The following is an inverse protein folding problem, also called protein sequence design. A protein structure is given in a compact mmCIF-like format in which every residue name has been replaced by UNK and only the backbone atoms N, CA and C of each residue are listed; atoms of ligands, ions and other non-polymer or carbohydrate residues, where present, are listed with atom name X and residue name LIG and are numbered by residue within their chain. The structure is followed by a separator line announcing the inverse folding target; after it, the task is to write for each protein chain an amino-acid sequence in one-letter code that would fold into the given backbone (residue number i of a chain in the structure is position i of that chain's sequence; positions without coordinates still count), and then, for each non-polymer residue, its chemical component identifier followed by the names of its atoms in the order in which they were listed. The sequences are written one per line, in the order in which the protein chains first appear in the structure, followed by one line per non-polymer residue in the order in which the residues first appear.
data_IF_205549401245
#
_entry.id   IF_205549401245
#
_cell.length_a   1.000
_cell.length_b   1.000
_cell.length_c   1.000
_cell.angle_alpha   90.00
_cell.angle_beta   90.00
_cell.angle_gamma   90.00
#
_symmetry.space_group_name_H-M   'P 1'
#
loop_
_entity.id
_entity.type
_entity.pdbx_description
1 polymer ?
#
# COMPACT_ATOMS: atom_id res chain seq x y z
N UNK A 1 5.18 -30.42 -4.66
CA UNK A 1 3.82 -29.71 -3.76
C UNK A 1 3.15 -28.39 -3.84
N UNK A 2 2.54 -28.09 -4.13
CA UNK A 2 2.06 -26.78 -4.42
C UNK A 2 1.86 -26.08 -3.28
N UNK A 3 2.01 -24.81 -3.56
CA UNK A 3 2.40 -23.08 -2.39
C UNK A 3 1.71 -22.17 -3.87
N UNK A 4 0.80 -21.45 -2.37
CA UNK A 4 0.21 -20.05 -2.88
C UNK A 4 1.73 -18.93 -2.33
N UNK A 5 1.83 -18.23 -3.16
CA UNK A 5 2.68 -17.12 -2.96
C UNK A 5 1.74 -15.81 -2.62
N UNK A 6 2.28 -14.98 -2.14
CA UNK A 6 1.77 -13.95 -1.88
C UNK A 6 2.47 -12.68 -1.38
N UNK A 7 2.32 -11.50 -1.09
CA UNK A 7 2.94 -10.52 -0.67
C UNK A 7 2.45 -10.28 0.40
N UNK A 8 3.38 -9.46 1.61
CA UNK A 8 3.15 -8.69 2.39
C UNK A 8 3.95 -8.12 2.83
N UNK A 9 4.02 -6.67 3.17
CA UNK A 9 4.96 -5.49 2.92
C UNK A 9 5.98 -5.40 1.21
N UNK A 10 7.23 -5.84 2.16
CA UNK A 10 8.21 -6.03 0.86
C UNK A 10 8.39 -7.66 0.36
N UNK A 11 7.94 -8.44 1.40
CA UNK A 11 8.29 -9.67 1.73
C UNK A 11 7.30 -10.70 0.71
N UNK A 12 8.08 -12.03 0.46
CA UNK A 12 7.43 -13.05 -0.36
C UNK A 12 7.07 -14.12 0.71
N UNK A 13 5.70 -14.44 1.10
CA UNK A 13 5.44 -15.44 1.83
C UNK A 13 4.99 -17.02 0.64
N UNK A 14 5.15 -17.74 1.43
CA UNK A 14 4.34 -19.13 0.37
C UNK A 14 4.12 -19.77 1.72
N UNK A 15 1.97 -20.23 1.23
CA UNK A 15 1.82 -20.93 2.13
C UNK A 15 1.37 -22.34 1.25
N UNK A 16 1.72 -23.41 2.16
CA UNK A 16 1.19 -24.76 1.40
C UNK A 16 -0.52 -24.91 0.98
N UNK A 17 -0.83 -25.15 -0.24
CA UNK A 17 -2.24 -25.13 -0.62
C UNK A 17 -3.09 -25.95 -0.01
N UNK A 18 -2.76 -27.30 0.21
CA UNK A 18 -3.55 -28.03 1.17
C UNK A 18 -4.35 -27.59 2.77
N UNK A 19 -3.24 -26.07 3.27
CA UNK A 19 -4.24 -25.60 4.03
C UNK A 19 -4.66 -24.45 3.72
N UNK A 20 -5.27 -24.27 2.23
CA UNK A 20 -5.89 -23.28 1.78
C UNK A 20 -7.11 -23.43 0.97
N UNK A 21 -8.20 -22.83 1.66
CA UNK A 21 -9.56 -23.55 1.06
C UNK A 21 -9.93 -22.50 -0.25
N UNK A 22 -10.04 -21.52 -0.28
CA UNK A 22 -9.73 -20.03 -1.08
C UNK A 22 -9.21 -18.78 -1.15
N UNK A 23 -8.84 -18.38 -1.52
CA UNK A 23 -8.90 -16.38 -1.78
C UNK A 23 -9.50 -15.62 -2.55
N UNK A 24 -10.36 -14.55 -1.30
CA UNK A 24 -11.63 -14.08 -1.90
C UNK A 24 -10.70 -12.61 -1.69
N UNK A 25 -11.61 -11.32 -2.47
CA UNK A 25 -11.24 -10.45 -2.28
C UNK A 25 -11.78 -10.00 -0.47
N UNK A 26 -10.73 -8.54 -0.22
CA UNK A 26 -10.80 -8.52 1.25
C UNK A 26 -12.29 -7.21 1.27
N UNK A 27 -13.31 -7.34 2.02
CA UNK A 27 -14.25 -6.45 2.39
C UNK A 27 -14.29 -5.95 3.67
N UNK A 28 -15.21 -4.85 3.91
CA UNK A 28 -15.34 -4.42 5.27
C UNK A 28 -15.09 -5.32 6.35
N UNK A 29 -13.86 -5.47 6.87
CA UNK A 29 -14.01 -5.94 8.31
C UNK A 29 -14.87 -5.38 9.38
N UNK A 30 -15.66 -6.22 9.91
CA UNK A 30 -16.08 -5.31 11.30
C UNK A 30 -15.30 -5.77 12.09
N UNK A 31 -14.90 -4.63 12.76
CA UNK A 31 -14.34 -4.04 14.35
C UNK A 31 -14.58 -5.48 15.35
N UNK A 32 -13.68 -6.17 16.18
CA UNK A 32 -14.14 -6.72 17.43
C UNK A 32 -13.61 -6.04 18.72
N UNK A 33 -14.55 -5.73 19.23
CA UNK A 33 -14.21 -5.03 20.79
C UNK A 33 -13.31 -6.15 21.66
N UNK A 34 -12.26 -5.90 22.07
CA UNK A 34 -10.85 -6.60 22.85
C UNK A 34 -10.66 -7.74 21.85
N UNK A 35 -10.27 -7.71 20.43
CA UNK A 35 -9.69 -8.62 19.88
C UNK A 35 -8.05 -8.42 20.33
N UNK A 36 -8.00 -9.41 19.68
CA UNK A 36 -6.47 -9.76 19.78
C UNK A 36 -5.67 -8.39 18.81
N UNK A 37 -4.47 -8.09 19.23
CA UNK A 37 -4.13 -6.63 18.39
C UNK A 37 -3.70 -7.41 16.98
N UNK A 38 -3.76 -8.82 16.50
CA UNK A 38 -3.39 -9.50 15.43
C UNK A 38 -4.87 -9.51 14.63
N UNK A 39 -5.72 -9.66 15.29
CA UNK A 39 -7.58 -9.64 14.46
C UNK A 39 -7.67 -8.58 14.22
N UNK A 40 -8.43 -7.99 13.06
CA UNK A 40 -8.58 -7.33 12.46
C UNK A 40 -10.33 -7.17 12.57
N UNK A 41 -10.81 -8.43 12.84
CA UNK A 41 -12.09 -8.29 13.18
C UNK A 41 -12.73 -9.61 12.56
N UNK A 42 -14.09 -9.55 11.92
CA UNK A 42 -14.86 -10.32 11.70
C UNK A 42 -15.46 -10.08 10.56
N UNK A 43 -15.87 -11.21 9.24
CA UNK A 43 -16.17 -10.75 7.88
C UNK A 43 -17.24 -12.13 7.99
N UNK A 44 -18.07 -12.03 7.19
CA UNK A 44 -19.20 -13.10 7.15
C UNK A 44 -19.33 -13.82 5.65
N UNK A 45 -18.72 -15.20 5.90
CA UNK A 45 -18.20 -15.88 4.74
C UNK A 45 -18.90 -17.42 5.25
N UNK A 46 -19.48 -17.59 3.90
CA UNK A 46 -20.68 -19.36 3.81
C UNK A 46 -21.56 -18.72 4.79
N UNK A 47 -22.15 -17.44 5.54
CA UNK A 47 -23.25 -17.34 6.50
C UNK A 47 -22.91 -17.95 7.71
N UNK A 48 -21.78 -17.98 7.97
CA UNK A 48 -20.69 -17.85 9.05
C UNK A 48 -20.21 -17.00 9.79
N UNK A 49 -19.55 -16.32 11.05
CA UNK A 49 -18.59 -15.68 11.35
C UNK A 49 -17.49 -15.89 11.35
N UNK A 50 -16.27 -15.41 10.39
CA UNK A 50 -15.02 -15.55 10.12
C UNK A 50 -14.28 -14.69 11.03
N UNK A 51 -13.03 -14.97 11.81
CA UNK A 51 -11.97 -14.10 12.37
C UNK A 51 -10.73 -13.75 10.98
N UNK A 52 -10.72 -12.97 11.05
CA UNK A 52 -9.94 -11.91 9.94
C UNK A 52 -8.71 -11.19 10.88
N UNK A 53 -7.23 -12.21 10.34
CA UNK A 53 -5.96 -11.51 10.91
C UNK A 53 -5.26 -11.38 9.97
N UNK A 54 -5.01 -9.80 10.59
CA UNK A 54 -3.87 -9.01 9.84
C UNK A 54 -2.20 -10.05 9.62
N UNK A 55 -1.74 -10.10 8.49
CA UNK A 55 -0.65 -10.76 8.72
C UNK A 55 0.18 -9.93 8.71
N UNK A 56 0.31 -8.98 8.25
CA UNK A 56 1.49 -7.16 8.57
C UNK A 56 1.37 -7.24 10.06
N UNK A 57 0.06 -7.06 11.06
CA UNK A 57 0.08 -7.28 12.36
C UNK A 57 0.66 -8.36 12.80
N UNK A 58 0.82 -9.48 12.36
CA UNK A 58 1.56 -11.06 12.78
C UNK A 58 3.03 -10.91 12.87
N UNK A 59 3.23 -10.46 11.56
CA UNK A 59 4.15 -10.54 10.95
C UNK A 59 5.40 -9.38 11.83
N UNK A 60 4.51 -8.66 12.62
CA UNK A 60 5.40 -6.85 13.23
C UNK A 60 5.33 -6.21 12.36
N UNK A 61 4.42 -5.57 11.50
CA UNK A 61 4.69 -5.04 10.39
C UNK A 61 3.58 -3.86 11.12
N UNK A 62 3.44 -2.74 10.31
CA UNK A 62 2.58 -1.80 10.74
C UNK A 62 1.48 -2.32 9.63
N UNK A 63 0.28 -2.10 9.83
CA UNK A 63 -0.89 -1.92 8.44
C UNK A 63 -0.98 -1.35 7.50
N UNK A 64 -1.72 -1.58 6.64
CA UNK A 64 -1.54 -1.18 5.12
C UNK A 64 -2.43 0.15 5.40
N UNK A 65 -3.24 0.19 5.95
CA UNK A 65 -4.23 1.21 6.86
C UNK A 65 -2.95 2.41 7.34
N UNK A 66 -2.44 2.10 8.27
CA UNK A 66 -1.50 3.12 9.19
C UNK A 66 -0.38 3.37 7.91
N UNK A 67 0.10 2.57 7.07
CA UNK A 67 1.11 3.19 6.14
C UNK A 67 0.65 3.95 5.21
N UNK A 68 -0.88 3.90 4.60
CA UNK A 68 -1.15 5.09 3.69
C UNK A 68 -1.03 6.08 4.38
N UNK A 69 -1.99 5.87 6.00
CA UNK A 69 -1.38 7.23 6.50
C UNK A 69 -0.63 8.16 6.19
N UNK A 70 0.50 7.46 6.74
CA UNK A 70 1.90 8.00 6.69
C UNK A 70 2.24 8.41 4.98
N UNK A 71 2.21 7.26 4.41
CA UNK A 71 2.65 8.12 2.96
C UNK A 71 1.82 9.49 2.56
N UNK A 72 0.34 9.14 2.74
CA UNK A 72 -0.29 10.35 2.45
C UNK A 72 0.21 11.91 3.09
N UNK A 73 0.91 11.79 4.27
CA UNK A 73 1.19 12.40 5.19
C UNK A 73 2.34 13.44 4.49
N UNK A 74 3.40 12.06 4.27
CA UNK A 74 4.80 12.47 3.62
C UNK A 74 4.50 13.21 1.86
N UNK A 75 3.62 12.65 1.28
CA UNK A 75 3.63 13.53 -0.32
C UNK A 75 2.55 14.54 -0.14
N UNK A 76 1.80 14.80 0.71
CA UNK A 76 1.28 16.50 0.86
C UNK A 76 2.32 17.35 1.37
N UNK A 77 3.31 16.59 2.12
CA UNK A 77 4.17 17.73 2.42
C UNK A 77 5.24 18.11 1.32
N UNK A 78 5.51 16.79 0.66
CA UNK A 78 6.22 17.19 -0.72
C UNK A 78 5.93 17.83 -1.86
N UNK A 79 4.31 18.05 -1.84
CA UNK A 79 3.79 19.37 -2.60
C UNK A 79 4.03 20.65 -1.92
N UNK A 80 3.82 20.88 -0.83
CA UNK A 80 3.74 21.57 -0.18
C UNK A 80 5.00 22.92 0.08
N UNK A 81 6.45 21.42 0.30
CA UNK A 81 7.72 22.33 0.13
C UNK A 81 7.64 22.07 -1.75
N UNK A 82 7.15 21.83 -2.70
CA UNK A 82 7.31 21.60 -3.85
C UNK A 82 6.64 23.30 -4.19
N UNK A 83 5.81 23.99 -3.99
CA UNK A 83 5.51 24.97 -4.20
C UNK A 83 6.21 26.36 -3.64
N UNK A 84 6.76 25.88 -1.81
CA UNK A 84 7.67 27.12 -1.58
C UNK A 84 8.63 27.07 -2.26
N UNK A 85 9.41 25.98 -2.47
CA UNK A 85 10.73 26.38 -4.01
C UNK A 85 10.88 27.15 -5.23
N UNK A 86 9.39 26.54 -5.43
CA UNK A 86 8.84 27.09 -6.95
C UNK A 86 8.83 28.92 -6.21
N UNK A 87 8.15 29.54 -5.24
CA UNK A 87 7.87 30.84 -4.56
C UNK A 87 9.24 31.26 -4.99
N UNK A 88 10.09 30.57 -4.13
CA UNK A 88 12.23 30.91 -4.07
C UNK A 88 12.87 31.58 -5.21
N UNK A 89 12.32 30.54 -6.07
CA UNK A 89 12.51 30.42 -7.37
C UNK A 89 12.11 31.41 -8.12
N UNK A 90 10.93 31.86 -7.91
CA UNK A 90 10.48 33.25 -8.58
C UNK A 90 10.65 34.56 -8.06
N UNK A 91 10.75 34.51 -6.28
CA UNK A 91 11.15 36.10 -5.97
C UNK A 91 13.05 35.88 -5.90
N UNK A 92 13.61 34.91 -5.75
CA UNK A 92 15.04 35.03 -5.66
C UNK A 92 15.85 34.39 -6.43
N UNK A 93 15.09 34.47 -7.78
CA UNK A 93 16.00 33.46 -8.52
C UNK A 93 16.83 32.53 -8.23
N UNK A 94 16.38 31.84 -7.00
CA UNK A 94 17.40 30.44 -6.85
C UNK A 94 16.97 29.38 -8.00
N UNK A 95 17.71 28.48 -8.01
CA UNK A 95 17.77 27.11 -8.85
C UNK A 95 16.64 26.16 -8.28
N UNK A 96 15.65 26.15 -9.16
CA UNK A 96 14.73 25.36 -8.81
C UNK A 96 15.38 23.94 -9.04
N UNK A 97 15.12 22.80 -7.93
CA UNK A 97 15.27 21.86 -7.53
C UNK A 97 14.52 20.24 -7.27
N UNK A 98 13.39 20.25 -7.33
CA UNK A 98 12.53 19.79 -7.20
C UNK A 98 12.19 18.81 -8.50
N UNK A 99 11.55 17.52 -8.38
CA UNK A 99 11.01 17.18 -9.76
C UNK A 99 9.83 17.84 -10.65
N UNK A 100 10.56 18.10 -11.65
CA UNK A 100 9.80 18.89 -12.71
C UNK A 100 8.63 17.96 -13.22
N UNK A 101 9.15 16.68 -13.57
CA UNK A 101 8.36 15.70 -14.57
C UNK A 101 6.99 15.38 -13.32
N UNK A 102 6.14 15.08 -13.67
CA UNK A 102 5.01 15.05 -13.10
C UNK A 102 5.10 13.03 -13.14
N UNK A 103 5.73 12.54 -13.23
CA UNK A 103 5.59 10.71 -13.44
C UNK A 103 7.28 10.89 -12.70
N UNK A 104 7.99 11.72 -12.23
CA UNK A 104 9.24 11.24 -11.48
C UNK A 104 8.63 11.63 -10.22
N UNK A 105 8.20 12.39 -9.57
CA UNK A 105 7.69 12.79 -8.33
C UNK A 105 6.79 11.75 -7.40
N UNK A 106 7.12 11.70 -6.12
CA UNK A 106 6.55 10.46 -5.15
C UNK A 106 5.17 10.26 -5.73
N UNK A 107 4.63 11.67 -5.29
CA UNK A 107 3.12 11.58 -5.55
C UNK A 107 2.77 10.94 -6.79
N UNK A 108 3.13 11.21 -8.19
CA UNK A 108 2.83 10.75 -9.42
C UNK A 108 3.21 9.07 -9.35
N UNK A 109 4.76 8.71 -8.84
CA UNK A 109 4.55 7.83 -8.92
C UNK A 109 3.51 6.22 -8.47
N UNK A 110 3.27 7.01 -7.04
CA UNK A 110 2.30 6.48 -6.56
C UNK A 110 1.12 6.33 -7.25
N UNK A 111 0.47 7.40 -7.68
CA UNK A 111 -0.89 7.77 -8.31
C UNK A 111 -0.83 6.70 -9.60
N UNK A 112 0.75 6.39 -10.21
CA UNK A 112 0.64 5.62 -11.71
C UNK A 112 0.28 3.98 -11.23
N UNK A 113 0.88 3.84 -10.22
CA UNK A 113 1.26 1.94 -9.76
C UNK A 113 0.08 1.88 -8.88
N UNK A 114 -0.91 3.05 -8.20
CA UNK A 114 -2.14 2.43 -7.67
C UNK A 114 -3.31 1.43 -8.58
N UNK A 115 -4.06 0.56 -7.71
CA UNK A 115 -4.60 -0.46 -8.33
C UNK A 115 -6.32 -0.44 -7.59
N UNK A 116 -6.98 -0.14 -7.73
CA UNK A 116 -7.92 -0.40 -6.50
C UNK A 116 -9.54 -1.25 -7.72
N UNK A 117 -10.47 -2.10 -7.17
CA UNK A 117 -12.03 -2.21 -7.87
C UNK A 117 -12.84 -1.46 -7.75
N UNK A 118 -12.54 -0.86 -6.31
CA UNK A 118 -13.61 0.59 -5.57
C UNK A 118 -13.54 1.31 -6.66
N UNK A 119 -14.89 2.05 -7.06
CA UNK A 119 -15.51 2.84 -8.22
C UNK A 119 -14.64 3.78 -8.19
N UNK A 120 -15.64 4.76 -6.53
CA UNK A 120 -15.13 5.61 -6.34
C UNK A 120 -13.86 5.99 -5.81
N UNK A 121 -12.95 4.96 -5.21
CA UNK A 121 -11.51 5.26 -5.40
C UNK A 121 -11.01 5.70 -6.66
N UNK A 122 -10.96 5.02 -7.60
CA UNK A 122 -10.61 5.10 -8.55
C UNK A 122 -11.09 6.38 -9.23
N UNK A 123 -12.32 7.00 -9.12
CA UNK A 123 -13.04 8.04 -9.36
C UNK A 123 -11.87 8.98 -8.59
N UNK A 124 -11.46 9.57 -7.40
CA UNK A 124 -10.67 9.93 -6.78
C UNK A 124 -9.37 10.39 -7.15
N UNK A 125 -8.74 8.92 -7.82
CA UNK A 125 -7.31 8.95 -7.94
C UNK A 125 -7.28 9.57 -9.34
N UNK A 126 -8.36 9.52 -10.44
CA UNK A 126 -8.23 10.13 -11.39
C UNK A 126 -8.50 11.76 -11.22
N UNK A 127 -9.19 12.22 -10.68
CA UNK A 127 -9.34 13.80 -10.57
C UNK A 127 -7.86 14.23 -9.71
N UNK A 128 -6.96 13.47 -8.85
CA UNK A 128 -5.96 13.84 -8.22
C UNK A 128 -5.07 13.75 -9.32
N UNK A 129 -4.56 12.84 -10.20
CA UNK A 129 -4.15 12.96 -11.61
C UNK A 129 -4.10 13.95 -12.33
N UNK A 130 -5.39 14.71 -12.72
CA UNK A 130 -5.77 15.60 -13.08
C UNK A 130 -5.31 16.89 -12.81
N UNK A 131 -5.72 16.88 -11.56
CA UNK A 131 -5.05 17.81 -10.52
C UNK A 131 -3.90 18.15 -10.66
N UNK A 132 -2.86 17.09 -10.62
CA UNK A 132 -1.54 17.03 -10.44
C UNK A 132 -0.85 17.31 -11.91
N UNK A 133 -1.51 16.61 -12.93
CA UNK A 133 -0.61 17.37 -14.10
C UNK A 133 -1.21 18.68 -14.57
N UNK A 134 -2.05 18.97 -13.82
CA UNK A 134 -2.50 20.97 -13.99
C UNK A 134 -1.32 21.62 -13.31
N UNK A 135 -0.95 21.16 -12.36
CA UNK A 135 0.28 21.67 -11.69
C UNK A 135 1.46 21.76 -11.70
N UNK A 136 1.81 20.42 -12.60
CA UNK A 136 2.99 20.35 -12.94
C UNK A 136 3.40 21.14 -14.27
N UNK A 137 2.39 21.21 -15.25
CA UNK A 137 1.88 22.19 -16.26
C UNK A 137 2.28 23.32 -16.15
N UNK A 138 1.16 23.98 -15.46
CA UNK A 138 1.38 25.25 -15.27
C UNK A 138 2.96 26.03 -14.45
N UNK A 139 3.61 24.98 -13.54
CA UNK A 139 4.89 25.29 -13.16
C UNK A 139 5.61 25.04 -13.60
N UNK A 140 5.89 24.12 -15.12
CA UNK A 140 6.48 23.96 -15.92
C UNK A 140 6.94 25.61 -17.09
N UNK A 141 5.63 25.94 -17.35
CA UNK A 141 5.37 27.28 -18.10
C UNK A 141 5.93 28.33 -17.29
N UNK A 142 5.80 28.54 -15.90
CA UNK A 142 6.54 29.39 -14.49
C UNK A 142 8.15 29.30 -15.18
N UNK A 143 8.50 28.50 -15.36
CA UNK A 143 10.21 27.91 -14.89
C UNK A 143 10.41 28.92 -16.66
N UNK A 144 9.87 28.48 -17.52
CA UNK A 144 10.33 28.46 -19.06
C UNK A 144 9.99 30.42 -19.43
N UNK A 145 9.33 31.14 -18.60
CA UNK A 145 9.03 32.91 -18.39
C UNK A 145 10.71 33.23 -18.26
N UNK A 146 10.48 34.47 -18.69
CA UNK A 146 12.17 35.43 -18.10
C UNK A 146 11.24 36.42 -16.73
N UNK A 147 11.79 35.86 -15.50
CA UNK A 147 11.12 36.83 -14.50
C UNK A 147 11.09 38.48 -14.53
N UNK A 148 12.44 38.68 -15.33
CA UNK A 148 12.65 40.05 -15.13
C UNK A 148 11.19 40.80 -16.16
N UNK A 149 10.89 40.07 -17.67
CA UNK A 149 10.30 40.79 -18.18
C UNK A 149 8.83 40.47 -18.29
N UNK A 150 8.51 39.19 -17.24
CA UNK A 150 7.06 38.54 -17.75
C UNK A 150 6.77 38.24 -16.48
N UNK A 151 7.01 39.36 -15.32
CA UNK A 151 7.07 39.53 -13.41
C UNK A 151 5.14 39.10 -13.53
N UNK A 152 4.59 39.74 -13.56
CA UNK A 152 3.15 40.04 -13.85
C UNK A 152 2.19 38.20 -14.27
N UNK A 153 3.02 38.51 -15.62
CA UNK A 153 2.18 36.49 -15.93
C UNK A 153 2.22 35.62 -15.35
N UNK A 154 4.27 35.49 -14.65
CA UNK A 154 4.54 34.68 -13.65
C UNK A 154 3.50 34.45 -12.55
N UNK A 155 3.50 35.77 -11.47
CA UNK A 155 2.00 35.49 -10.89
C UNK A 155 1.31 35.15 -11.05
N UNK A 156 0.25 35.53 -11.92
CA UNK A 156 -0.76 34.88 -12.67
C UNK A 156 -0.95 33.81 -12.92
N UNK A 157 0.40 32.92 -13.08
CA UNK A 157 0.43 31.20 -13.18
C UNK A 157 0.66 30.78 -11.74
N UNK A 158 1.45 31.47 -11.27
CA UNK A 158 1.84 31.12 -9.98
C UNK A 158 0.75 31.01 -8.88
N UNK A 159 -0.34 31.94 -9.47
CA UNK A 159 -1.76 31.33 -8.14
C UNK A 159 -2.61 30.40 -8.86
N UNK A 160 -2.58 30.36 -9.86
CA UNK A 160 -3.60 28.79 -10.78
C UNK A 160 -2.45 27.63 -10.35
N UNK A 161 -1.24 27.97 -10.08
CA UNK A 161 -0.46 26.64 -9.49
C UNK A 161 -0.87 26.56 -8.04
N UNK A 162 -1.07 27.41 -7.55
CA UNK A 162 -1.46 27.49 -5.76
C UNK A 162 -2.68 26.59 -5.53
N UNK A 163 -3.76 27.04 -6.45
CA UNK A 163 -5.10 26.85 -6.55
C UNK A 163 -4.98 25.18 -6.80
N UNK A 164 -4.26 24.10 -7.82
CA UNK A 164 -3.95 23.16 -8.07
C UNK A 164 -3.00 22.37 -7.15
N UNK A 165 -2.36 23.26 -6.34
CA UNK A 165 -1.89 22.63 -5.31
C UNK A 165 -3.27 22.35 -3.67
N UNK A 166 -3.60 23.23 -3.75
CA UNK A 166 -5.19 23.12 -3.24
C UNK A 166 -5.91 22.28 -3.22
N UNK A 167 -6.10 22.09 -5.09
CA UNK A 167 -7.40 20.42 -5.27
C UNK A 167 -6.38 19.53 -5.03
N UNK A 168 -4.93 19.20 -4.85
CA UNK A 168 -4.72 17.99 -4.77
C UNK A 168 -4.44 17.99 -3.27
N UNK A 169 -3.92 19.07 -1.56
CA UNK A 169 -4.17 18.53 -1.03
C UNK A 169 -5.66 17.83 -0.50
N UNK A 170 -6.45 18.54 -1.23
CA UNK A 170 -7.64 18.57 -0.85
C UNK A 170 -7.98 16.81 -1.18
N UNK A 171 -8.32 16.49 -2.53
CA UNK A 171 -7.48 15.18 -2.96
C UNK A 171 -7.07 13.90 -1.95
N UNK A 172 -5.89 14.47 -1.45
CA UNK A 172 -5.00 13.68 -0.43
C UNK A 172 -5.24 13.56 0.72
N UNK A 173 -6.39 14.64 1.46
CA UNK A 173 -7.04 14.61 2.73
C UNK A 173 -8.14 13.45 2.67
N UNK A 174 -8.88 13.25 1.24
CA UNK A 174 -9.73 12.43 1.14
C UNK A 174 -9.56 11.00 1.15
N UNK A 175 -8.11 10.69 0.45
CA UNK A 175 -7.32 9.74 0.70
C UNK A 175 -7.21 9.01 1.87
N UNK A 176 -6.48 9.87 2.67
CA UNK A 176 -6.20 9.44 3.74
C UNK A 176 -7.37 9.65 4.50
N UNK A 177 -8.75 10.45 4.88
CA UNK A 177 -9.98 9.69 5.58
C UNK A 177 -10.00 8.88 5.18
N UNK A 178 -10.05 7.90 3.89
CA UNK A 178 -10.66 6.75 3.26
C UNK A 178 -9.67 5.72 3.50
N UNK A 179 -8.47 5.86 3.90
CA UNK A 179 -7.02 4.78 4.06
C UNK A 179 -7.78 3.53 4.27
N UNK A 180 -8.79 3.09 5.38
CA UNK A 180 -9.05 2.23 5.22
C UNK A 180 -10.05 1.61 4.24
N UNK A 181 -10.62 2.19 3.57
CA UNK A 181 -11.43 1.51 2.21
C UNK A 181 -10.19 1.33 1.18
N UNK A 182 -9.47 2.04 1.27
CA UNK A 182 -8.14 2.11 0.40
C UNK A 182 -7.50 0.95 0.34
N UNK A 183 -6.83 0.79 1.43
CA UNK A 183 -6.36 -0.80 2.17
C UNK A 183 -7.20 -2.12 1.56
N UNK A 184 -8.68 -1.93 2.39
CA UNK A 184 -9.41 -2.64 2.00
C UNK A 184 -9.27 -3.22 0.45
N UNK A 185 -9.70 -2.34 -0.56
CA UNK A 185 -9.73 -2.40 -1.83
C UNK A 185 -8.21 -3.03 -2.37
N UNK A 186 -7.22 -3.27 -1.98
CA UNK A 186 -5.82 -3.37 -2.30
C UNK A 186 -5.35 -4.62 -2.19
N UNK A 187 -6.02 -5.56 -0.43
CA UNK A 187 -5.79 -6.53 0.27
C UNK A 187 -6.49 -7.78 -0.28
N UNK A 188 -6.25 -8.94 0.16
CA UNK A 188 -7.19 -10.11 -0.18
C UNK A 188 -6.76 -10.67 1.00
N UNK A 189 -7.99 -11.91 0.85
CA UNK A 189 -8.43 -12.70 2.24
C UNK A 189 -7.90 -14.05 2.15
N UNK A 190 -7.01 -14.97 2.56
CA UNK A 190 -6.61 -16.13 2.25
C UNK A 190 -7.48 -16.82 3.23
N UNK A 191 -8.27 -17.53 3.08
CA UNK A 191 -9.32 -18.48 3.58
C UNK A 191 -8.25 -19.86 4.47
N UNK A 192 -7.80 -19.63 5.45
CA UNK A 192 -6.64 -20.56 6.21
C UNK A 192 -7.58 -21.68 6.84
N UNK A 193 -7.47 -23.21 6.21
CA UNK A 193 -7.85 -24.12 7.23
C UNK A 193 -6.55 -25.08 8.02
N UNK A 194 -6.56 -24.90 9.35
CA UNK A 194 -5.75 -26.09 9.86
C UNK A 194 -6.86 -27.22 10.63
N UNK A 195 -6.15 -28.28 10.85
CA UNK A 195 -7.64 -29.26 11.58
C UNK A 195 -9.07 -28.72 11.66
N UNK A 196 -9.89 -28.63 12.47
CA UNK A 196 -11.18 -28.34 12.56
C UNK A 196 -11.12 -26.50 12.57
N UNK A 197 -10.16 -26.03 12.67
CA UNK A 197 -10.39 -24.11 12.80
C UNK A 197 -10.17 -23.86 11.24
N UNK A 198 -10.84 -22.82 11.69
CA UNK A 198 -10.65 -22.05 10.23
C UNK A 198 -10.35 -20.02 10.04
N UNK A 199 -9.60 -19.20 9.68
CA UNK A 199 -9.40 -18.25 9.86
C UNK A 199 -9.38 -17.30 8.42
N UNK A 200 -9.94 -16.94 8.33
CA UNK A 200 -8.90 -15.62 6.92
C UNK A 200 -7.77 -14.69 7.69
N UNK A 201 -6.62 -14.86 6.53
CA UNK A 201 -5.48 -14.35 6.29
C UNK A 201 -5.97 -13.08 5.53
N UNK A 202 -5.50 -11.88 6.10
CA UNK A 202 -5.64 -10.13 5.01
C UNK A 202 -3.88 -10.09 5.31
N UNK A 203 -3.84 -10.02 3.57
CA UNK A 203 -2.23 -10.15 3.18
C UNK A 203 -2.53 -8.93 1.87
N UNK A 204 -1.48 -8.61 2.04
CA UNK A 204 -1.76 -7.74 0.75
C UNK A 204 -1.92 -8.08 -0.65
N UNK A 205 -0.95 -8.82 -1.40
CA UNK A 205 -1.52 -9.74 -2.58
C UNK A 205 -1.57 -11.03 -2.78
N UNK A 206 -2.10 -11.40 -3.57
CA UNK A 206 -1.43 -12.89 -4.67
C UNK A 206 -0.38 -12.32 -5.54
N UNK A 207 0.58 -13.08 -5.56
CA UNK A 207 1.69 -13.26 -6.18
C UNK A 207 1.26 -14.34 -7.54
N UNK A 208 1.44 -15.72 -6.90
CA UNK A 208 1.05 -16.85 -7.74
C UNK A 208 1.28 -18.24 -7.00
N UNK A 209 0.22 -19.05 -7.85
CA UNK A 209 0.45 -20.39 -7.17
C UNK A 209 1.72 -21.19 -7.93
N UNK A 210 2.63 -21.84 -7.36
CA UNK A 210 3.66 -22.65 -7.91
C UNK A 210 3.86 -24.30 -7.53
N UNK A 211 4.26 -24.88 -8.41
CA UNK A 211 4.13 -26.56 -8.11
C UNK A 211 5.71 -26.61 -7.59
N UNK A 212 6.58 -26.66 -6.58
CA UNK A 212 7.79 -27.23 -5.86
C UNK A 212 8.18 -28.43 -5.64
N UNK A 213 9.16 -29.30 -6.67
CA UNK A 213 9.63 -30.87 -6.19
C UNK A 213 10.38 -29.83 -5.28
N UNK A 214 11.00 -31.10 -4.20
CA UNK A 214 11.96 -31.50 -3.29
C UNK A 214 13.59 -30.62 -3.24
N UNK A 215 13.73 -30.69 -4.71
CA UNK A 215 15.34 -30.15 -6.13
C UNK A 215 14.91 -28.52 -5.58
N UNK A 216 14.22 -28.13 -5.87
CA UNK A 216 13.77 -26.46 -5.55
C UNK A 216 14.25 -26.03 -4.67
N UNK A 217 14.26 -26.61 -3.56
CA UNK A 217 14.56 -25.72 -2.57
C UNK A 217 16.10 -25.43 -1.99
N UNK A 218 16.48 -24.38 -2.95
CA UNK A 218 17.86 -23.39 -2.19
C UNK A 218 17.41 -23.11 -0.91
N UNK A 219 17.72 -24.27 0.08
CA UNK A 219 17.95 -24.17 1.37
C UNK A 219 18.81 -22.88 2.25
N UNK A 220 17.98 -21.87 2.61
CA UNK A 220 18.70 -21.15 3.39
C UNK A 220 17.95 -21.59 4.93
N UNK A 221 19.20 -22.00 6.16
CA UNK A 221 18.26 -21.93 7.18
C UNK A 221 17.70 -20.84 7.89
N UNK A 222 16.55 -20.79 8.44
CA UNK A 222 16.22 -19.23 9.28
C UNK A 222 16.07 -19.45 10.74
N UNK A 223 17.23 -18.82 11.35
CA UNK A 223 17.16 -18.36 12.67
C UNK A 223 16.19 -17.82 13.16
N UNK A 224 14.79 -17.67 12.42
CA UNK A 224 14.02 -16.50 12.90
C UNK A 224 13.40 -16.73 14.04
N UNK A 225 13.23 -16.55 15.36
CA UNK A 225 12.77 -16.69 16.65
C UNK A 225 10.92 -17.11 16.21
N UNK A 226 10.97 -17.99 16.20
CA UNK A 226 9.94 -18.58 16.07
C UNK A 226 8.84 -18.09 17.16
N UNK A 227 8.02 -17.20 16.55
CA UNK A 227 7.00 -16.66 16.97
C UNK A 227 5.69 -17.95 17.28
N UNK A 228 5.11 -18.00 19.00
CA UNK A 228 4.43 -18.95 19.39
C UNK A 228 3.16 -18.99 18.14
N UNK A 229 2.88 -17.54 17.72
CA UNK A 229 2.03 -17.66 16.97
C UNK A 229 1.95 -18.49 15.45
N UNK A 230 3.38 -18.10 14.53
CA UNK A 230 3.46 -18.27 13.51
C UNK A 230 5.37 -19.27 13.14
N UNK A 231 5.05 -20.28 12.28
CA UNK A 231 5.93 -21.07 12.44
C UNK A 231 6.34 -20.77 10.70
N UNK A 232 7.69 -20.44 11.22
CA UNK A 232 8.85 -20.09 8.99
C UNK A 232 9.34 -21.36 9.56
N UNK A 233 9.79 -22.52 8.24
CA UNK A 233 10.25 -23.64 8.49
C UNK A 233 11.80 -23.01 7.62
N UNK A 234 11.67 -22.12 6.64
CA UNK A 234 12.24 -21.93 5.42
C UNK A 234 12.26 -20.63 5.11
N UNK A 235 13.56 -20.40 4.20
CA UNK A 235 13.39 -19.39 3.05
C UNK A 235 14.06 -20.02 1.79
N UNK A 236 13.27 -19.90 0.86
CA UNK A 236 13.58 -20.60 -0.57
C UNK A 236 13.53 -19.44 -1.52
N UNK A 237 14.64 -19.24 -2.42
CA UNK A 237 14.50 -18.43 -3.46
C UNK A 237 13.51 -19.13 -5.05
N UNK A 238 12.48 -18.93 -4.99
CA UNK A 238 11.72 -18.72 -6.07
C UNK A 238 11.59 -17.53 -7.57
N UNK A 239 12.93 -17.83 -8.99
CA UNK A 239 12.76 -16.94 -9.06
C UNK A 239 13.30 -15.55 -9.09
N UNK A 240 14.43 -15.70 -8.06
CA UNK A 240 15.46 -14.94 -7.73
C UNK A 240 14.47 -13.91 -6.43
N UNK A 241 13.33 -14.67 -6.03
CA UNK A 241 12.34 -13.81 -4.87
C UNK A 241 12.85 -14.90 -3.60
N UNK A 242 13.58 -13.96 -2.69
CA UNK A 242 13.14 -14.69 -1.05
C UNK A 242 12.30 -14.67 -0.69
N UNK A 243 11.85 -16.34 -0.48
CA UNK A 243 10.15 -16.53 0.22
C UNK A 243 10.27 -17.02 1.21
N UNK A 244 9.58 -16.38 2.23
CA UNK A 244 9.83 -17.64 3.80
C UNK A 244 8.52 -18.04 3.54
N UNK A 245 8.70 -19.60 3.44
CA UNK A 245 7.82 -20.59 3.60
C UNK A 245 6.89 -20.72 5.32
N UNK A 246 5.87 -20.51 5.58
CA UNK A 246 4.86 -20.46 6.26
C UNK A 246 4.41 -21.81 6.37
N UNK A 247 5.21 -22.50 7.62
CA UNK A 247 4.71 -23.75 8.11
C UNK A 247 3.42 -24.01 8.85
N UNK A 248 3.26 -23.20 9.29
CA UNK A 248 1.71 -22.89 9.96
C UNK A 248 1.23 -21.66 11.01
N UNK A 249 0.52 -21.50 11.11
CA UNK A 249 -0.44 -20.51 12.32
C UNK A 249 -0.95 -21.34 13.09
N UNK A 250 -0.64 -20.90 14.57
CA UNK A 250 -1.66 -21.48 15.72
C UNK A 250 -2.38 -20.62 16.08
N UNK A 251 -3.84 -21.22 15.54
CA UNK A 251 -5.20 -20.65 15.68
C UNK A 251 -5.33 -20.03 17.27
N UNK A 252 -5.18 -21.50 18.21
CA UNK A 252 -5.43 -21.12 19.28
C UNK A 252 -4.66 -20.28 20.31
N UNK A 253 -3.41 -19.77 19.77
CA UNK A 253 -2.51 -18.71 20.32
C UNK A 253 -3.13 -17.41 19.89
N UNK A 254 -3.30 -17.27 18.88
CA UNK A 254 -3.78 -15.79 18.67
C UNK A 254 -4.82 -15.16 19.46
N UNK A 255 -5.71 -15.94 20.21
CA UNK A 255 -6.51 -15.82 21.32
C UNK A 255 -6.33 -15.47 22.56
N UNK A 256 -5.28 -15.58 23.07
CA UNK A 256 -4.60 -15.38 24.02
C UNK A 256 -4.20 -13.57 24.15
#
# INVERSE_FOLDING_TARGET
MDFLICKIENGYYAFKLDNIQRVIESETVQNVPNGSKYIEGLITYNKEPLEIVDMRKLLGFKSLTNELYEIFSILKQDHIDWIVALQDTIDNQTKFTKAINPNECELGKWLNNFVSNNTDTRKLIENTKKHHLLFHNVSIDILNLNVEKQKESIYKLFEKAKEYKKHILNDMNLLQSNANILANSMQKIIIYKRNEHKIGLLIDNIDEIIHLNDIDFKMMECNTKNCEIVAISKVIDIKSKLTCVIDYINIEELKK
#
